data_IF_109667783633
#
_entry.id   IF_109667783633
#
_cell.length_a   1.000
_cell.length_b   1.000
_cell.length_c   1.000
_cell.angle_alpha   90.00
_cell.angle_beta   90.00
_cell.angle_gamma   90.00
#
_symmetry.space_group_name_H-M   'P 1'
#
loop_
_entity.id
_entity.type
_entity.pdbx_description
1 polymer ?
#
# COMPACT_ATOMS: atom_id res chain seq x y z
N UNK A 1 -27.49 23.49 36.57
CA UNK A 1 -26.07 23.47 35.95
C UNK A 1 -25.85 22.36 34.69
N UNK A 2 -26.31 22.40 33.60
CA UNK A 2 -25.97 20.89 32.44
C UNK A 2 -25.72 21.68 31.54
N UNK A 3 -24.46 21.13 31.08
CA UNK A 3 -23.59 21.52 30.01
C UNK A 3 -22.76 20.80 29.13
N UNK A 4 -23.68 20.35 28.12
CA UNK A 4 -23.40 19.78 26.88
C UNK A 4 -22.16 19.06 26.42
N UNK A 5 -21.60 17.48 26.49
CA UNK A 5 -20.81 16.78 25.46
C UNK A 5 -21.34 16.72 24.24
N UNK A 6 -20.72 17.48 23.29
CA UNK A 6 -21.17 16.97 22.13
C UNK A 6 -19.67 16.08 21.44
N UNK A 7 -19.44 15.09 21.35
CA UNK A 7 -18.54 14.29 20.79
C UNK A 7 -18.17 14.30 19.23
N UNK A 8 -17.55 14.99 18.79
CA UNK A 8 -17.51 15.54 17.27
C UNK A 8 -17.21 14.56 16.91
N UNK A 9 -17.61 13.37 15.84
CA UNK A 9 -16.67 12.06 15.08
C UNK A 9 -16.58 12.76 13.93
N UNK A 10 -15.08 12.59 13.38
CA UNK A 10 -14.85 13.69 11.92
C UNK A 10 -14.79 11.80 11.96
N UNK A 11 -15.23 11.34 10.76
CA UNK A 11 -15.34 10.60 9.71
C UNK A 11 -14.29 10.73 8.67
N UNK A 12 -12.70 10.61 8.46
CA UNK A 12 -12.31 10.92 7.51
C UNK A 12 -11.85 10.00 6.37
N UNK A 13 -13.42 10.14 5.50
CA UNK A 13 -13.19 9.14 4.37
C UNK A 13 -12.31 9.47 3.42
N UNK A 14 -10.88 8.76 3.33
CA UNK A 14 -10.14 8.22 2.03
C UNK A 14 -10.86 8.12 0.76
N UNK A 15 -10.93 8.67 -0.08
CA UNK A 15 -11.95 8.23 -1.25
C UNK A 15 -10.72 8.15 -2.63
N UNK A 16 -10.52 7.15 -2.87
CA UNK A 16 -9.26 7.19 -4.32
C UNK A 16 -10.38 7.93 -5.40
N UNK A 17 -10.07 8.40 -6.27
CA UNK A 17 -11.06 8.70 -7.39
C UNK A 17 -10.16 8.50 -8.81
N UNK A 18 -11.34 7.73 -10.07
CA UNK A 18 -10.98 7.55 -10.89
C UNK A 18 -11.58 8.81 -12.15
N UNK A 19 -10.15 8.79 -12.81
CA UNK A 19 -10.22 9.89 -14.33
C UNK A 19 -10.55 9.11 -15.24
N UNK A 20 -11.48 9.09 -16.46
CA UNK A 20 -11.54 7.43 -16.88
C UNK A 20 -11.79 8.56 -18.95
N UNK A 21 -10.65 8.53 -19.54
CA UNK A 21 -10.63 8.56 -20.83
C UNK A 21 -11.52 7.50 -21.93
N UNK A 22 -11.89 7.58 -22.90
CA UNK A 22 -12.07 6.74 -24.17
C UNK A 22 -11.87 7.10 -25.15
N UNK A 23 -11.34 5.81 -25.45
CA UNK A 23 -11.32 4.95 -27.04
C UNK A 23 -10.89 4.10 -26.50
N UNK A 24 -10.95 2.85 -27.33
CA UNK A 24 -10.38 1.77 -27.13
C UNK A 24 -8.98 1.53 -27.43
N UNK A 25 -8.79 2.01 -25.98
CA UNK A 25 -7.42 1.91 -25.78
C UNK A 25 -7.13 0.93 -24.57
N UNK A 26 -5.62 0.39 -24.48
CA UNK A 26 -5.68 -0.37 -23.26
C UNK A 26 -6.42 0.44 -22.12
N UNK A 27 -6.91 0.15 -21.00
CA UNK A 27 -7.35 1.16 -20.02
C UNK A 27 -6.69 0.91 -18.96
N UNK A 28 -5.95 2.26 -18.94
CA UNK A 28 -5.11 2.00 -17.76
C UNK A 28 -5.16 2.30 -16.53
N UNK A 29 -5.19 2.07 -15.21
CA UNK A 29 -5.69 2.18 -14.13
C UNK A 29 -4.71 2.80 -13.07
N UNK A 30 -4.24 3.97 -12.31
CA UNK A 30 -4.22 4.02 -11.71
C UNK A 30 -4.14 3.70 -9.51
N UNK A 31 -3.37 3.70 -9.39
CA UNK A 31 -3.30 3.33 -7.58
C UNK A 31 -1.74 4.11 -7.37
N UNK A 32 -3.04 4.81 -5.77
CA UNK A 32 -1.66 5.43 -4.93
C UNK A 32 -1.74 4.71 -3.33
N UNK A 33 -0.53 4.57 -2.68
CA UNK A 33 -1.08 4.55 -1.29
C UNK A 33 0.14 5.19 -0.55
N UNK A 34 -0.18 5.97 0.49
CA UNK A 34 0.66 6.46 2.09
C UNK A 34 0.68 5.75 2.64
N UNK A 35 1.41 5.57 3.41
CA UNK A 35 1.88 4.69 4.73
C UNK A 35 1.51 5.43 6.25
N UNK A 36 1.01 4.80 7.12
CA UNK A 36 0.46 5.52 8.18
C UNK A 36 1.00 5.68 9.30
N UNK A 37 2.15 5.42 9.17
CA UNK A 37 3.31 6.21 10.25
C UNK A 37 4.30 7.21 9.91
N UNK A 38 5.03 6.08 8.47
CA UNK A 38 6.02 7.03 7.76
C UNK A 38 5.83 7.91 7.09
N UNK A 39 4.56 7.97 6.39
CA UNK A 39 4.62 8.74 4.87
C UNK A 39 4.91 7.81 4.06
N UNK A 40 6.08 6.89 3.50
CA UNK A 40 6.11 6.51 2.26
C UNK A 40 5.14 6.16 1.28
N UNK A 41 5.47 6.37 0.50
CA UNK A 41 4.40 6.19 -0.67
C UNK A 41 4.58 5.54 -1.79
N UNK A 42 3.80 4.56 -2.90
CA UNK A 42 3.84 4.08 -3.73
C UNK A 42 2.80 4.04 -4.85
N UNK A 43 3.06 5.00 -5.70
CA UNK A 43 1.92 5.03 -6.92
C UNK A 43 1.85 3.90 -8.03
N UNK A 44 0.92 3.75 -8.90
CA UNK A 44 1.36 2.20 -10.08
C UNK A 44 0.51 2.62 -11.05
N UNK A 45 0.52 2.27 -11.84
CA UNK A 45 -0.16 1.98 -13.45
C UNK A 45 -0.05 0.89 -13.64
N UNK A 46 -1.74 -0.16 -14.01
CA UNK A 46 -1.70 -1.06 -14.33
C UNK A 46 -2.46 -1.52 -15.83
N UNK A 47 -2.16 -2.05 -16.63
CA UNK A 47 -3.62 -2.06 -17.61
C UNK A 47 -3.62 -3.64 -17.50
N UNK A 48 -5.61 -4.10 -18.19
CA UNK A 48 -5.49 -5.47 -18.52
C UNK A 48 -7.01 -4.95 -20.11
N UNK A 49 -7.04 -6.05 -20.48
CA UNK A 49 -7.97 -6.50 -21.37
C UNK A 49 -9.12 -6.05 -20.66
N UNK A 50 -9.96 -5.24 -21.18
CA UNK A 50 -11.85 -5.51 -20.07
C UNK A 50 -12.46 -5.98 -21.28
N UNK A 51 -12.37 -6.43 -22.06
CA UNK A 51 -12.89 -7.62 -23.06
C UNK A 51 -12.96 -8.69 -22.91
N UNK A 52 -12.25 -9.20 -22.22
CA UNK A 52 -11.94 -10.38 -21.34
C UNK A 52 -13.21 -10.84 -19.82
N UNK A 53 -13.19 -12.18 -20.04
CA UNK A 53 -14.11 -12.66 -18.77
C UNK A 53 -12.91 -13.08 -17.66
N UNK A 54 -12.69 -12.64 -16.53
CA UNK A 54 -11.72 -12.95 -15.73
C UNK A 54 -12.38 -14.33 -14.55
N UNK A 55 -11.50 -15.17 -14.03
CA UNK A 55 -12.22 -15.64 -13.26
C UNK A 55 -12.66 -15.60 -11.82
N UNK A 56 -13.47 -15.11 -11.26
CA UNK A 56 -14.14 -14.72 -9.98
C UNK A 56 -13.95 -12.75 -10.29
N UNK A 57 -14.03 -12.66 -11.90
CA UNK A 57 -14.15 -10.86 -11.62
C UNK A 57 -12.58 -10.37 -11.24
N UNK A 58 -11.74 -11.44 -11.30
CA UNK A 58 -10.56 -10.85 -10.19
C UNK A 58 -9.37 -10.71 -11.88
N UNK A 59 -8.72 -9.99 -11.89
CA UNK A 59 -7.30 -9.35 -13.04
C UNK A 59 -6.33 -10.21 -11.71
N UNK A 60 -5.61 -11.19 -12.22
CA UNK A 60 -4.46 -11.29 -11.98
C UNK A 60 -3.49 -11.11 -12.50
N UNK A 61 -2.14 -11.69 -11.38
CA UNK A 61 -1.19 -10.90 -12.36
C UNK A 61 -0.60 -11.37 -13.76
N UNK A 62 -1.09 -12.58 -13.98
CA UNK A 62 -0.34 -13.31 -15.48
C UNK A 62 -1.53 -12.66 -16.45
N UNK A 63 -2.59 -11.51 -16.28
CA UNK A 63 -3.72 -10.75 -17.10
C UNK A 63 -3.54 -9.97 -17.60
N UNK A 64 -2.46 -9.44 -17.06
CA UNK A 64 -2.07 -7.99 -17.10
C UNK A 64 -1.27 -7.74 -18.15
N UNK A 65 -1.72 -6.94 -18.54
CA UNK A 65 -0.69 -5.96 -20.19
C UNK A 65 0.32 -5.43 -19.45
N UNK A 66 0.63 -4.52 -18.82
CA UNK A 66 1.55 -4.00 -17.94
C UNK A 66 1.08 -3.64 -16.24
N UNK A 67 2.67 -3.60 -15.70
CA UNK A 67 2.47 -3.07 -14.34
C UNK A 67 3.75 -1.99 -14.40
N UNK A 68 3.51 -0.82 -14.05
CA UNK A 68 4.64 -0.17 -13.06
C UNK A 68 4.44 0.54 -11.94
N UNK A 69 5.61 0.43 -10.82
CA UNK A 69 4.92 0.62 -9.31
C UNK A 69 6.05 1.81 -9.44
N UNK A 70 6.03 2.79 -8.95
CA UNK A 70 7.24 3.78 -8.22
C UNK A 70 6.86 4.35 -6.73
N UNK A 71 8.49 3.68 -5.87
CA UNK A 71 8.19 4.14 -4.46
C UNK A 71 9.12 5.55 -4.70
N UNK A 72 8.49 6.29 -3.44
CA UNK A 72 8.87 7.79 -2.51
C UNK A 72 9.30 7.77 -0.97
N UNK A 73 9.81 8.56 -1.11
CA UNK A 73 10.17 8.88 0.71
C UNK A 73 9.45 9.44 1.23
N UNK A 74 9.23 9.67 2.46
CA UNK A 74 8.12 10.48 2.97
C UNK A 74 8.52 12.02 2.79
N UNK A 75 9.43 12.54 2.48
CA UNK A 75 9.67 13.74 1.99
C UNK A 75 9.00 14.34 0.56
N UNK A 76 8.96 12.94 -0.56
CA UNK A 76 8.40 12.60 -1.42
C UNK A 76 8.95 12.72 -2.77
N UNK A 77 10.74 12.98 -2.36
CA UNK A 77 11.43 12.57 -3.09
C UNK A 77 11.58 10.86 -4.10
N UNK A 78 12.00 10.68 -5.31
CA UNK A 78 11.40 9.72 -5.67
C UNK A 78 12.78 8.85 -5.91
N UNK A 79 12.36 7.63 -5.36
CA UNK A 79 13.32 6.24 -5.17
C UNK A 79 13.84 5.32 -6.01
N UNK A 80 12.60 4.96 -6.77
CA UNK A 80 12.99 4.01 -7.58
C UNK A 80 10.98 3.52 -8.16
N UNK A 81 11.24 3.08 -9.50
CA UNK A 81 10.51 2.56 -10.44
C UNK A 81 10.96 0.77 -10.67
N UNK A 82 9.70 -0.03 -10.86
CA UNK A 82 9.74 -1.22 -11.44
C UNK A 82 8.50 -1.14 -12.57
N UNK A 83 9.85 -1.31 -14.17
CA UNK A 83 8.52 -1.25 -15.24
C UNK A 83 8.16 -2.50 -15.88
N UNK A 84 6.97 -2.72 -16.29
CA UNK A 84 6.30 -4.18 -16.13
C UNK A 84 7.13 -5.00 -15.30
N UNK A 85 6.34 -4.82 -14.03
CA UNK A 85 6.31 -5.18 -12.76
C UNK A 85 6.34 -7.06 -12.78
N UNK A 86 4.77 -7.05 -13.64
CA UNK A 86 4.17 -8.16 -13.57
C UNK A 86 4.85 -9.42 -13.96
N UNK A 87 5.90 -9.12 -14.86
CA UNK A 87 6.72 -10.27 -15.16
C UNK A 87 7.91 -10.86 -14.50
N UNK A 88 8.33 -10.09 -12.98
CA UNK A 88 9.29 -10.50 -12.22
C UNK A 88 8.29 -11.01 -11.50
N UNK A 89 10.13 -11.70 -11.22
CA UNK A 89 9.56 -13.16 -10.19
C UNK A 89 8.93 -12.91 -8.59
N UNK A 90 7.93 -13.60 -7.95
CA UNK A 90 7.33 -13.13 -7.11
C UNK A 90 6.48 -11.90 -6.90
N UNK A 91 6.21 -11.47 -7.77
CA UNK A 91 5.09 -10.72 -8.21
C UNK A 91 3.82 -11.41 -8.07
N UNK A 92 2.86 -10.90 -7.39
CA UNK A 92 1.48 -10.92 -7.43
C UNK A 92 0.06 -9.77 -6.72
N UNK A 93 -0.47 -9.97 -8.06
CA UNK A 93 -1.27 -8.59 -8.26
C UNK A 93 -2.31 -8.90 -8.15
N UNK A 94 -3.91 -8.23 -7.74
CA UNK A 94 -4.60 -8.94 -7.51
C UNK A 94 -6.06 -7.92 -7.51
N UNK A 95 -6.62 -7.66 -9.02
CA UNK A 95 -7.34 -6.67 -8.99
C UNK A 95 -9.16 -6.95 -9.09
N UNK A 96 -9.91 -6.91 -8.58
CA UNK A 96 -11.79 -6.95 -8.69
C UNK A 96 -11.99 -6.14 -8.96
N UNK A 97 -12.44 -5.89 -10.05
CA UNK A 97 -12.88 -5.99 -11.60
C UNK A 97 -14.59 -5.05 -11.34
N UNK A 98 -15.16 -5.46 -10.42
CA UNK A 98 -16.55 -5.26 -9.80
C UNK A 98 -16.29 -4.66 -9.01
N UNK A 99 -15.20 -4.22 -8.03
CA UNK A 99 -15.14 -2.95 -6.71
C UNK A 99 -13.89 -2.07 -6.99
N UNK A 100 -13.44 -2.56 -7.76
CA UNK A 100 -12.21 -1.21 -8.24
C UNK A 100 -11.12 -1.43 -7.51
N UNK A 101 -11.10 -2.64 -6.69
CA UNK A 101 -10.18 -2.73 -5.87
C UNK A 101 -9.03 -3.20 -5.91
N UNK A 102 -7.80 -3.03 -5.41
CA UNK A 102 -6.52 -3.96 -5.19
C UNK A 102 -6.71 -4.99 -3.73
N UNK A 103 -7.37 -6.13 -4.11
CA UNK A 103 -7.21 -7.26 -2.80
C UNK A 103 -5.81 -6.96 -2.58
N UNK A 104 -6.03 -6.89 -0.66
CA UNK A 104 -4.71 -6.61 0.01
C UNK A 104 -4.71 -7.57 1.37
N UNK A 105 -6.07 -7.85 1.89
CA UNK A 105 -6.67 -8.89 2.44
C UNK A 105 -5.83 -9.77 3.33
N UNK A 106 -5.39 -10.69 2.19
CA UNK A 106 -4.86 -11.74 2.36
C UNK A 106 -2.97 -11.58 2.71
N UNK A 107 -2.33 -13.05 2.77
CA UNK A 107 -1.09 -13.04 2.71
C UNK A 107 -0.40 -12.88 1.26
N UNK A 108 0.95 -11.92 1.18
CA UNK A 108 0.95 -11.47 0.06
C UNK A 108 1.47 -12.43 -1.16
N UNK A 109 1.11 -13.77 -1.16
CA UNK A 109 0.90 -14.53 -2.17
C UNK A 109 -0.37 -15.39 -2.53
N UNK A 110 -1.28 -15.13 -1.25
CA UNK A 110 -2.36 -15.74 -1.06
C UNK A 110 -3.46 -14.61 -2.53
N UNK A 111 -4.54 -15.81 -3.27
CA UNK A 111 -5.78 -14.67 -4.01
C UNK A 111 -6.18 -13.30 -3.48
N UNK A 112 -6.23 -12.78 -2.44
CA UNK A 112 -6.66 -11.72 -1.92
C UNK A 112 -5.79 -11.24 -1.32
N UNK A 113 -3.92 -11.31 -1.69
CA UNK A 113 -2.72 -10.71 -1.20
C UNK A 113 -2.09 -9.80 -2.21
N UNK A 114 -1.04 -9.22 -1.82
CA UNK A 114 0.17 -8.26 -2.59
C UNK A 114 1.47 -8.74 -2.85
N UNK A 115 1.93 -8.46 -3.18
CA UNK A 115 3.30 -8.19 -3.35
C UNK A 115 4.21 -7.35 -4.87
N UNK A 116 4.35 -6.12 -4.54
CA UNK A 116 4.72 -6.06 -5.80
C UNK A 116 6.05 -5.24 -5.50
N UNK A 117 7.23 -4.79 -6.44
CA UNK A 117 8.40 -4.24 -6.06
C UNK A 117 9.20 -4.86 -6.68
N UNK A 118 10.47 -4.74 -6.18
CA UNK A 118 11.60 -6.43 -5.87
C UNK A 118 10.86 -7.71 -6.38
N UNK A 119 9.85 -8.02 -5.46
CA UNK A 119 9.28 -9.42 -5.20
C UNK A 119 9.88 -9.82 -4.36
N UNK A 120 11.07 -9.85 -4.31
CA UNK A 120 11.87 -10.10 -2.70
C UNK A 120 11.90 -9.57 -1.72
N UNK A 121 11.53 -9.82 -1.10
CA UNK A 121 10.60 -10.44 0.77
C UNK A 121 12.23 -9.32 1.36
N UNK A 122 13.56 -9.47 0.88
CA UNK A 122 14.42 -9.55 1.70
C UNK A 122 15.73 -8.40 1.52
N UNK A 123 15.56 -8.03 -0.39
CA UNK A 123 16.15 -7.21 -0.74
C UNK A 123 15.51 -5.87 -1.62
N UNK A 124 15.57 -4.60 -1.87
CA UNK A 124 15.17 -3.72 -2.28
C UNK A 124 13.18 -3.21 -1.88
N UNK A 125 13.11 -2.36 -2.13
CA UNK A 125 11.33 -1.51 -2.33
C UNK A 125 10.55 -2.96 -2.39
N UNK A 126 9.56 -2.97 -1.57
CA UNK A 126 8.62 -3.78 -2.52
C UNK A 126 7.19 -3.36 -1.17
N UNK A 127 6.05 -3.38 -1.81
CA UNK A 127 4.94 -2.82 -1.52
C UNK A 127 4.01 -4.33 -1.15
N UNK A 128 3.48 -4.80 0.10
CA UNK A 128 3.08 -5.90 0.27
C UNK A 128 2.09 -6.35 1.46
N UNK A 129 1.26 -7.26 0.82
CA UNK A 129 0.65 -7.70 2.36
C UNK A 129 0.83 -8.37 3.37
N UNK A 130 0.18 -8.64 4.50
CA UNK A 130 0.61 -9.63 5.85
C UNK A 130 1.58 -10.58 5.35
N UNK A 131 2.46 -11.02 6.61
CA UNK A 131 2.71 -12.30 6.57
C UNK A 131 2.02 -13.38 7.03
N UNK A 132 2.24 -14.70 6.64
CA UNK A 132 0.98 -15.65 6.82
C UNK A 132 0.62 -16.05 8.46
N UNK A 133 2.25 -15.69 9.06
CA UNK A 133 1.86 -15.81 10.45
C UNK A 133 1.01 -14.51 10.83
N UNK A 134 0.37 -13.80 10.29
CA UNK A 134 -0.09 -12.76 10.71
C UNK A 134 -1.77 -12.94 10.40
N UNK A 135 -3.10 -12.68 11.33
CA UNK A 135 -4.25 -12.61 11.46
C UNK A 135 -4.81 -11.43 11.03
N UNK A 136 -4.30 -10.41 11.34
CA UNK A 136 -4.71 -8.71 10.90
C UNK A 136 -4.54 -8.68 9.77
N UNK A 137 -4.81 -7.71 8.75
CA UNK A 137 -4.78 -7.46 7.78
C UNK A 137 -4.04 -5.99 7.95
N UNK A 138 -2.50 -5.62 6.75
CA UNK A 138 -2.24 -4.89 6.78
C UNK A 138 -1.22 -4.87 5.28
N UNK A 139 -0.23 -3.37 5.17
CA UNK A 139 0.21 -3.99 4.45
C UNK A 139 1.70 -3.27 5.12
N UNK A 140 2.51 -3.05 3.98
CA UNK A 140 4.16 -3.07 4.19
C UNK A 140 4.34 -2.42 3.18
N UNK A 141 5.63 -1.13 3.39
CA UNK A 141 7.32 -0.72 2.63
C UNK A 141 7.95 -1.27 3.26
N UNK A 142 8.64 -2.10 1.99
CA UNK A 142 10.22 -2.52 2.38
C UNK A 142 10.19 -3.34 3.72
N UNK A 143 11.16 -4.22 3.30
CA UNK A 143 11.49 -5.10 4.83
C UNK A 143 13.24 -4.84 4.93
N UNK A 144 13.72 -6.15 5.63
CA UNK A 144 14.94 -6.30 6.92
C UNK A 144 15.90 -5.93 5.76
N UNK A 145 16.59 -5.27 4.52
CA UNK A 145 17.71 -4.37 4.37
C UNK A 145 17.34 -3.65 3.81
N UNK A 146 18.14 -2.25 4.56
CA UNK A 146 17.84 -1.30 4.96
C UNK A 146 19.06 -0.70 3.80
N UNK A 147 18.30 -0.53 2.50
CA UNK A 147 18.88 -0.22 0.80
C UNK A 147 19.17 1.35 0.98
N UNK A 148 17.79 1.65 1.95
CA UNK A 148 18.74 3.27 1.37
C UNK A 148 18.25 3.98 2.69
N UNK A 149 18.84 3.13 3.66
CA UNK A 149 19.20 4.25 5.02
C UNK A 149 18.00 4.96 5.69
N UNK A 150 16.77 4.48 5.46
CA UNK A 150 15.81 5.01 6.39
C UNK A 150 15.36 4.99 7.98
N UNK A 151 15.00 5.29 8.78
CA UNK A 151 14.94 4.70 9.65
C UNK A 151 13.40 3.60 10.44
N UNK A 152 13.44 2.79 10.69
CA UNK A 152 12.60 2.07 10.52
C UNK A 152 10.96 2.32 11.46
N UNK A 153 10.26 3.10 10.43
CA UNK A 153 8.57 3.59 10.87
C UNK A 153 8.26 2.36 12.11
N UNK A 154 7.89 1.32 12.22
CA UNK A 154 7.25 0.67 12.75
C UNK A 154 7.87 -1.05 12.76
N UNK A 155 7.86 -1.45 13.72
CA UNK A 155 8.26 -3.13 14.47
C UNK A 155 10.25 -3.03 13.90
N UNK A 156 9.86 -3.71 12.69
CA UNK A 156 11.22 -4.15 11.61
C UNK A 156 11.10 -3.63 10.66
N UNK A 157 9.61 -2.41 9.94
CA UNK A 157 9.56 -2.08 8.46
C UNK A 157 9.91 -0.38 8.17
N UNK A 158 9.82 -0.53 7.42
CA UNK A 158 9.89 1.53 6.83
C UNK A 158 8.62 2.11 7.23
N UNK A 159 7.66 1.64 6.41
CA UNK A 159 6.19 1.76 7.08
C UNK A 159 5.62 0.91 6.66
N UNK A 160 4.21 1.32 7.40
CA UNK A 160 2.81 0.42 7.33
C UNK A 160 1.78 1.42 7.22
N UNK A 161 0.38 0.12 6.95
CA UNK A 161 -0.54 0.50 7.02
C UNK A 161 -1.54 -0.69 7.45
N UNK A 162 -2.38 -0.47 8.84
CA UNK A 162 -3.62 -1.04 9.28
C UNK A 162 -4.60 -0.33 9.02
N UNK A 163 -5.34 -1.27 8.62
CA UNK A 163 -6.91 -0.63 8.01
C UNK A 163 -8.26 -0.59 8.93
N UNK A 164 -7.38 -1.60 10.18
CA UNK A 164 -8.25 -1.42 11.13
C UNK A 164 -8.30 -1.02 12.55
N UNK A 165 -6.84 0.10 12.53
CA UNK A 165 -6.18 0.63 13.14
C UNK A 165 -5.93 2.03 12.98
N UNK A 166 -5.66 2.95 13.65
CA UNK A 166 -5.65 4.24 14.03
C UNK A 166 -4.15 4.44 13.80
N UNK A 167 -3.57 5.49 13.91
CA UNK A 167 -1.98 6.06 14.34
C UNK A 167 -1.92 6.06 15.49
N UNK A 168 -2.84 6.36 16.00
CA UNK A 168 -2.77 6.37 18.44
C UNK A 168 -2.91 4.97 18.61
N UNK A 169 -4.07 3.90 18.23
CA UNK A 169 -3.29 2.84 18.42
C UNK A 169 -2.07 2.19 17.63
N UNK A 170 -1.41 2.64 16.56
CA UNK A 170 -0.22 1.80 17.01
C UNK A 170 0.88 2.66 17.09
N UNK A 171 0.88 3.83 17.50
CA UNK A 171 1.26 4.36 18.83
C UNK A 171 1.61 3.42 19.88
N UNK A 172 0.54 3.64 20.56
CA UNK A 172 0.24 2.79 21.62
C UNK A 172 0.72 1.36 21.97
N UNK A 173 0.69 0.57 20.70
CA UNK A 173 1.47 -0.68 20.68
C UNK A 173 2.84 -0.80 21.29
N UNK A 174 3.77 0.58 21.11
CA UNK A 174 4.68 0.68 21.87
C UNK A 174 5.96 0.05 20.84
N UNK A 175 5.44 -0.12 19.40
CA UNK A 175 5.98 -0.23 18.19
C UNK A 175 6.75 0.39 16.58
N UNK A 176 6.46 1.62 17.26
CA UNK A 176 6.79 2.93 16.65
C UNK A 176 8.16 3.63 16.21
N UNK A 177 8.53 3.88 15.52
CA UNK A 177 10.35 3.64 15.73
C UNK A 177 10.37 5.45 16.27
N UNK A 178 11.04 5.37 17.50
CA UNK A 178 11.48 6.77 17.96
C UNK A 178 11.72 7.53 17.34
N UNK A 179 12.30 7.77 16.21
CA UNK A 179 12.39 8.82 15.07
C UNK A 179 11.27 9.52 14.65
N UNK A 180 10.16 9.03 14.45
CA UNK A 180 9.16 9.00 14.25
C UNK A 180 8.69 9.47 15.43
N UNK A 181 8.15 9.05 16.47
CA UNK A 181 7.36 9.67 17.45
C UNK A 181 8.42 11.06 17.94
N UNK A 182 9.61 11.20 17.86
CA UNK A 182 9.96 12.66 17.94
C UNK A 182 9.49 13.77 17.08
N UNK A 183 9.65 13.10 15.60
CA UNK A 183 8.92 14.25 14.63
C UNK A 183 7.55 14.56 15.21
N UNK A 184 6.74 13.39 15.46
CA UNK A 184 5.28 14.40 15.32
C UNK A 184 5.59 15.00 16.94
N UNK A 185 6.37 14.42 17.96
CA UNK A 185 5.97 16.01 18.80
C UNK A 185 6.89 17.05 18.28
N UNK A 186 7.64 17.25 17.64
CA UNK A 186 8.36 18.44 17.02
C UNK A 186 7.50 19.36 16.33
N UNK A 187 5.87 18.72 15.34
CA UNK A 187 4.88 19.14 14.76
C UNK A 187 4.57 19.67 15.66
N UNK A 188 4.15 19.19 17.10
CA UNK A 188 2.98 19.67 17.95
C UNK A 188 3.25 20.55 18.81
N UNK A 189 4.74 21.32 18.97
CA UNK A 189 5.78 22.50 19.33
C UNK A 189 5.42 23.77 18.33
#
# INVERSE_FOLDING_TARGET
>A
MSRYFKTAVITLSTALSIVIPTVAEAITFGFDWTGQIAGFSVTGLFSYDETQSYTDGIVRTDDLDSLSVSFFDPEGNFLRTYTDNHLDAGVNFNFDTQTKQILQSGTYFDPDGINIGDGSRSDGLTFWSKPPQSSTPHVHVDDWLDEFGFPIGFSSHEDVAFPTRTTQELIDTGRVGETYIDRLTDLET
#
